data_IF_735632345082
#
_entry.id   IF_735632345082
#
_cell.length_a   1.000
_cell.length_b   1.000
_cell.length_c   1.000
_cell.angle_alpha   90.00
_cell.angle_beta   90.00
_cell.angle_gamma   90.00
#
_symmetry.space_group_name_H-M   'P 1'
#
loop_
_entity.id
_entity.type
_entity.pdbx_description
1 polymer ?
#
# COMPACT_ATOMS: atom_id res chain seq x y z
N UNK A 1 4.66 -3.04 55.03
CA UNK A 1 4.76 -3.42 54.03
C UNK A 1 3.91 -3.68 53.19
N UNK A 2 2.99 -3.02 53.41
CA UNK A 2 1.62 -3.42 52.47
C UNK A 2 1.75 -1.89 51.43
N UNK A 3 2.59 -0.67 51.86
CA UNK A 3 2.39 0.27 51.13
C UNK A 3 3.82 0.46 50.12
N UNK A 4 4.24 -0.79 49.96
CA UNK A 4 5.60 -0.83 48.61
C UNK A 4 5.18 -1.96 47.55
N UNK A 5 3.96 -2.80 48.30
CA UNK A 5 3.43 -3.52 47.36
C UNK A 5 2.38 -2.60 46.63
N UNK A 6 1.80 -1.72 46.98
CA UNK A 6 0.83 -0.67 46.41
C UNK A 6 1.24 0.02 45.35
N UNK A 7 2.78 0.68 46.17
CA UNK A 7 3.68 1.31 45.07
C UNK A 7 4.21 0.82 43.88
N UNK A 8 4.38 -0.72 43.98
CA UNK A 8 4.66 -1.60 43.00
C UNK A 8 3.68 -1.71 41.51
N UNK A 9 2.14 -2.59 42.42
CA UNK A 9 1.01 -2.22 41.17
C UNK A 9 0.86 -1.00 40.70
N UNK A 10 1.17 0.32 41.51
CA UNK A 10 0.70 1.22 40.68
C UNK A 10 1.78 1.92 39.44
N UNK A 11 3.17 1.44 39.39
CA UNK A 11 4.21 1.06 38.41
C UNK A 11 4.11 0.32 37.56
N UNK A 12 3.50 -0.95 37.74
CA UNK A 12 3.17 -1.60 36.85
C UNK A 12 2.15 -1.47 35.94
N UNK A 13 1.46 -0.93 36.20
CA UNK A 13 0.04 -0.60 35.82
C UNK A 13 0.18 1.04 34.67
N UNK A 14 1.40 1.46 35.29
CA UNK A 14 1.58 2.95 34.20
C UNK A 14 2.49 2.37 33.31
N UNK A 15 3.56 1.15 33.35
CA UNK A 15 3.99 0.67 32.57
C UNK A 15 3.26 0.01 31.51
N UNK A 16 2.07 -0.53 31.83
CA UNK A 16 1.12 -1.61 30.71
C UNK A 16 0.84 -0.46 30.14
N UNK A 17 0.40 0.71 30.33
CA UNK A 17 -0.50 2.13 29.79
C UNK A 17 0.16 3.06 28.68
N UNK A 18 1.62 2.88 29.06
CA UNK A 18 2.64 3.68 27.98
C UNK A 18 3.05 2.80 26.92
N UNK A 19 2.89 1.23 27.25
CA UNK A 19 3.27 0.09 25.94
C UNK A 19 2.24 -0.04 25.61
N UNK A 20 0.74 0.22 25.90
CA UNK A 20 -0.23 0.19 24.41
C UNK A 20 -0.36 1.89 23.72
N UNK A 21 0.35 2.24 23.79
CA UNK A 21 0.41 3.44 22.78
C UNK A 21 1.03 3.72 21.53
N UNK A 22 1.93 2.16 21.53
CA UNK A 22 3.29 1.99 20.93
C UNK A 22 1.98 1.38 19.25
N UNK A 23 0.93 1.17 19.25
CA UNK A 23 0.02 0.65 18.43
C UNK A 23 0.74 1.07 17.10
N UNK A 24 1.76 0.80 16.36
CA UNK A 24 2.14 0.77 15.24
C UNK A 24 1.06 2.37 13.86
N UNK A 25 1.60 3.49 13.89
CA UNK A 25 1.05 3.77 12.86
C UNK A 25 1.16 3.16 11.44
N UNK A 26 0.02 2.62 10.78
CA UNK A 26 -0.29 1.92 9.71
C UNK A 26 -0.47 3.47 8.66
N UNK A 27 0.25 3.55 7.46
CA UNK A 27 0.50 4.52 6.26
C UNK A 27 -0.03 3.62 5.30
N UNK A 28 -0.88 4.79 4.43
CA UNK A 28 -1.19 4.10 3.49
C UNK A 28 -1.47 4.85 2.27
N UNK A 29 -0.83 4.05 0.97
CA UNK A 29 -0.78 4.89 -0.42
C UNK A 29 -1.92 3.86 -1.13
N UNK A 30 -2.60 4.94 -2.30
CA UNK A 30 -3.16 4.42 -3.27
C UNK A 30 -2.43 4.47 -4.81
N UNK A 31 -3.21 4.08 -5.81
CA UNK A 31 -2.80 4.10 -7.08
C UNK A 31 -4.00 3.70 -8.29
N UNK A 32 -4.28 5.03 -8.77
CA UNK A 32 -4.99 4.61 -9.68
C UNK A 32 -4.92 4.35 -11.58
N UNK A 33 -4.63 2.77 -11.90
CA UNK A 33 -4.13 2.58 -12.89
C UNK A 33 -4.72 2.52 -13.93
N UNK A 34 -4.15 2.71 -15.21
CA UNK A 34 -5.04 3.17 -16.46
C UNK A 34 -3.81 2.57 -17.71
N UNK A 35 -4.66 1.55 -18.58
CA UNK A 35 -3.46 1.92 -20.13
C UNK A 35 -4.63 1.92 -21.12
N UNK A 36 -4.07 2.04 -22.00
CA UNK A 36 -4.31 2.49 -23.35
C UNK A 36 -3.91 1.40 -24.35
N UNK A 37 -4.94 0.78 -25.33
CA UNK A 37 -6.31 0.58 -24.75
C UNK A 37 -6.09 -0.40 -23.45
N UNK A 38 -8.04 -0.29 -22.48
CA UNK A 38 -7.85 -0.68 -21.43
C UNK A 38 -8.20 -1.83 -21.71
N UNK A 39 -8.42 -2.83 -20.34
CA UNK A 39 -8.53 -4.13 -20.50
C UNK A 39 -7.22 -4.98 -20.20
N UNK A 40 -6.40 -4.73 -19.77
CA UNK A 40 -4.81 -5.22 -19.58
C UNK A 40 -4.58 -5.56 -18.10
N UNK A 41 -4.26 -6.76 -18.15
CA UNK A 41 -4.01 -7.65 -16.84
C UNK A 41 -2.62 -6.52 -16.26
N UNK A 42 -2.83 -6.09 -14.77
CA UNK A 42 -1.96 -5.70 -14.01
C UNK A 42 -1.59 -6.78 -12.79
N UNK A 43 0.16 -6.91 -13.28
CA UNK A 43 0.57 -8.40 -12.48
C UNK A 43 1.56 -7.62 -11.37
N UNK A 44 1.65 -7.75 -10.53
CA UNK A 44 3.10 -6.89 -9.55
C UNK A 44 4.02 -8.21 -9.80
N UNK A 45 5.02 -7.55 -9.69
CA UNK A 45 6.37 -8.41 -9.78
C UNK A 45 7.22 -9.05 -8.80
N UNK A 46 6.67 -8.41 -7.55
CA UNK A 46 7.27 -8.51 -6.45
C UNK A 46 6.76 -10.01 -6.03
N UNK A 47 5.46 -10.26 -6.65
CA UNK A 47 5.13 -11.67 -5.58
C UNK A 47 3.87 -12.37 -6.74
N UNK A 48 4.10 -11.83 -8.15
CA UNK A 48 3.10 -12.55 -8.96
C UNK A 48 2.05 -12.01 -9.21
N UNK A 49 1.47 -11.45 -7.95
CA UNK A 49 -0.27 -11.78 -7.81
C UNK A 49 -0.79 -10.37 -9.04
N UNK A 50 -1.94 -10.94 -9.31
CA UNK A 50 -3.14 -10.06 -10.08
C UNK A 50 -3.38 -9.28 -9.55
N UNK A 51 -3.29 -7.98 -9.68
CA UNK A 51 -3.91 -6.97 -9.07
C UNK A 51 -4.95 -6.28 -9.67
N UNK A 52 -5.30 -6.93 -10.57
CA UNK A 52 -6.85 -6.70 -11.43
C UNK A 52 -6.61 -6.31 -12.78
N UNK A 53 -7.69 -6.02 -13.66
CA UNK A 53 -7.54 -5.40 -15.16
C UNK A 53 -7.82 -3.47 -15.05
N UNK A 54 -7.24 -3.00 -15.92
CA UNK A 54 -7.37 -1.51 -16.12
C UNK A 54 -8.81 -1.31 -16.86
N UNK A 55 -9.15 -0.36 -16.34
CA UNK A 55 -8.61 0.63 -15.07
C UNK A 55 -9.00 0.19 -14.14
N UNK A 56 -7.97 0.05 -12.57
CA UNK A 56 -7.79 -0.41 -11.54
C UNK A 56 -7.46 0.39 -10.66
N UNK A 57 -8.12 0.49 -8.76
CA UNK A 57 -8.11 1.09 -8.17
C UNK A 57 -7.18 -0.11 -6.95
N UNK A 58 -5.83 0.47 -6.51
CA UNK A 58 -5.03 -0.47 -6.04
C UNK A 58 -4.66 0.08 -4.59
N UNK A 59 -4.37 -0.27 -3.47
CA UNK A 59 -3.99 0.27 -2.23
C UNK A 59 -2.97 -0.33 -1.44
N UNK A 60 -2.14 -0.04 -0.94
CA UNK A 60 -0.99 -0.61 0.04
C UNK A 60 -0.93 -0.59 1.24
N UNK A 61 -0.95 -0.88 2.08
CA UNK A 61 -0.43 -0.75 3.96
C UNK A 61 1.27 -0.90 3.92
N UNK A 62 1.61 0.11 4.80
CA UNK A 62 2.61 -0.25 5.64
C UNK A 62 3.09 0.25 6.67
N UNK A 63 3.78 -0.01 7.47
CA UNK A 63 3.76 0.36 9.39
C UNK A 63 4.71 1.16 9.34
N UNK A 64 5.12 1.92 8.05
CA UNK A 64 5.80 3.54 8.24
C UNK A 64 5.02 4.49 7.14
N UNK A 65 5.47 5.36 7.19
CA UNK A 65 5.18 6.57 6.05
C UNK A 65 6.54 6.77 5.15
N UNK A 66 6.95 5.34 4.49
CA UNK A 66 7.91 5.12 3.86
C UNK A 66 7.29 5.55 2.46
N UNK A 67 7.48 5.74 1.42
CA UNK A 67 6.96 5.32 0.08
C UNK A 67 7.74 4.20 -0.73
N UNK A 68 6.90 3.60 -1.44
CA UNK A 68 6.78 2.09 -1.46
C UNK A 68 7.26 2.32 -3.43
N UNK A 69 8.08 1.56 -3.57
CA UNK A 69 8.57 0.89 -5.18
C UNK A 69 7.45 -0.07 -5.73
N UNK A 70 6.76 0.13 -6.61
CA UNK A 70 6.00 -1.02 -7.15
C UNK A 70 6.39 -1.12 -8.75
N UNK A 71 6.48 -2.19 -8.84
CA UNK A 71 6.96 -2.95 -10.43
C UNK A 71 5.44 -4.14 -10.97
N UNK A 72 5.03 -3.62 -11.98
CA UNK A 72 4.15 -4.22 -12.50
C UNK A 72 4.56 -4.11 -13.98
N UNK A 73 3.68 -5.88 -14.72
CA UNK A 73 3.50 -6.14 -15.68
C UNK A 73 1.87 -5.59 -16.38
N UNK A 74 2.28 -5.12 -17.61
CA UNK A 74 0.79 -5.21 -18.30
C UNK A 74 0.83 -6.10 -18.75
N UNK A 75 -0.17 -6.77 -19.07
CA UNK A 75 -0.51 -7.94 -19.88
C UNK A 75 -1.94 -7.36 -21.09
N UNK A 76 -1.34 -7.60 -22.02
CA UNK A 76 -3.19 -7.42 -23.19
C UNK A 76 -2.92 -8.53 -24.20
N UNK A 77 -4.24 -9.26 -24.93
CA UNK A 77 -4.19 -9.76 -25.90
C UNK A 77 -4.13 -8.62 -27.01
N UNK A 78 -2.80 -9.16 -27.74
CA UNK A 78 -2.85 -8.44 -29.27
C UNK A 78 -1.89 -7.83 -28.86
N UNK A 79 -1.26 -7.27 -27.58
CA UNK A 79 -0.51 -6.35 -27.47
C UNK A 79 0.66 -6.95 -26.72
N UNK A 80 2.17 -6.32 -26.69
CA UNK A 80 3.19 -6.56 -25.89
C UNK A 80 3.07 -6.07 -25.00
N UNK A 81 3.62 -7.06 -23.87
CA UNK A 81 3.66 -7.17 -22.57
C UNK A 81 4.40 -5.84 -22.22
N UNK A 82 3.95 -4.84 -21.09
CA UNK A 82 4.67 -3.77 -20.69
C UNK A 82 4.78 -3.64 -19.35
N UNK A 83 6.25 -3.81 -19.11
CA UNK A 83 6.81 -3.61 -17.48
C UNK A 83 6.80 -2.02 -17.26
N UNK A 84 6.39 -1.56 -15.94
CA UNK A 84 6.84 0.14 -15.82
C UNK A 84 7.13 -0.29 -14.12
N UNK A 85 7.43 0.82 -13.55
CA UNK A 85 7.59 1.33 -11.79
C UNK A 85 7.43 2.20 -11.76
N UNK A 86 6.75 2.45 -10.36
CA UNK A 86 6.28 3.46 -10.05
C UNK A 86 6.56 3.38 -7.93
N UNK A 87 6.46 4.74 -7.62
CA UNK A 87 6.32 5.16 -6.41
C UNK A 87 5.30 5.21 -6.15
N UNK A 88 4.81 4.43 -4.51
CA UNK A 88 3.27 5.24 -4.20
C UNK A 88 3.78 5.83 -2.91
N UNK A 89 3.47 7.15 -2.42
CA UNK A 89 3.40 7.54 -1.75
C UNK A 89 2.77 7.10 -0.40
N UNK A 90 2.99 6.61 0.78
CA UNK A 90 2.23 5.89 2.11
C UNK A 90 2.27 6.87 2.78
N UNK A 91 1.38 8.21 2.58
CA UNK A 91 1.17 9.52 3.42
C UNK A 91 -0.07 9.44 4.00
N UNK A 92 -1.30 8.22 4.24
CA UNK A 92 -3.05 8.63 4.55
C UNK A 92 -2.79 7.25 5.79
N UNK A 93 -3.26 8.04 6.78
CA UNK A 93 -3.55 7.26 7.94
C UNK A 93 -4.71 6.25 7.69
N UNK A 94 -5.52 6.13 6.59
CA UNK A 94 -6.23 5.32 5.90
C UNK A 94 -6.24 4.91 4.73
N UNK A 95 -6.93 3.28 4.60
CA UNK A 95 -7.30 2.88 3.30
C UNK A 95 -8.13 4.24 2.43
N UNK A 96 -8.95 4.69 2.79
CA UNK A 96 -10.60 5.42 2.58
C UNK A 96 -10.00 6.71 2.23
N UNK A 97 -8.65 7.59 2.92
CA UNK A 97 -8.16 8.67 2.24
C UNK A 97 -7.18 8.57 1.04
N UNK A 98 -6.37 7.48 1.29
CA UNK A 98 -5.45 6.95 0.48
C UNK A 98 -6.33 6.70 -1.01
N UNK A 99 -7.71 6.59 -1.11
CA UNK A 99 -8.46 6.32 -2.47
C UNK A 99 -8.84 7.43 -2.69
N UNK A 100 -9.06 8.53 -2.24
CA UNK A 100 -9.61 9.40 -2.97
C UNK A 100 -8.26 10.79 -3.12
N UNK A 101 -7.10 10.36 -2.73
CA UNK A 101 -6.21 10.69 -3.55
C UNK A 101 -4.89 10.10 -4.50
N UNK A 102 -5.95 8.96 -5.15
CA UNK A 102 -4.72 8.44 -5.64
C UNK A 102 -3.43 8.25 -6.63
N UNK A 103 -2.50 7.93 -6.45
CA UNK A 103 -1.35 8.07 -7.24
C UNK A 103 -1.58 8.17 -9.10
N UNK A 104 -1.81 8.81 -9.73
CA UNK A 104 -2.35 8.40 -10.94
C UNK A 104 -1.17 7.60 -12.09
N UNK A 105 -1.29 6.28 -12.71
CA UNK A 105 -0.47 5.67 -13.31
C UNK A 105 -1.20 5.59 -14.61
N UNK A 106 -0.79 5.47 -15.40
CA UNK A 106 -0.91 5.94 -17.24
C UNK A 106 -0.52 5.05 -18.21
N UNK A 107 -0.58 3.85 -18.49
CA UNK A 107 0.37 3.32 -19.30
C UNK A 107 0.23 2.95 -21.44
N UNK A 108 0.73 3.66 -21.60
CA UNK A 108 0.23 2.82 -23.42
C UNK A 108 0.83 1.70 -24.47
N UNK A 109 0.36 0.63 -24.48
CA UNK A 109 0.48 -0.41 -24.77
C UNK A 109 0.72 -0.62 -26.43
N UNK A 110 1.34 -1.31 -26.69
CA UNK A 110 2.22 -1.40 -28.43
C UNK A 110 1.71 -2.61 -28.46
N UNK A 111 0.51 -2.62 -30.05
CA UNK A 111 0.40 -3.50 -30.52
C UNK A 111 1.52 -4.67 -30.69
N UNK A 112 0.98 -5.64 -30.56
CA UNK A 112 1.99 -7.01 -31.27
C UNK A 112 2.23 -6.89 -32.78
N UNK A 113 3.17 -6.95 -33.26
CA UNK A 113 3.61 -7.05 -35.08
C UNK A 113 3.27 -8.46 -35.66
#
# INVERSE_FOLDING_TARGET
MFTNILHKVKLVLAIAVLLSVVSGCSSYGAARIQSVPTGAEVVNLEDDSLLGTTPVMIHWKNDREESKLITVRFHKPGYEDKVTAFWVNMRHSSRADAEKQPQPVKVEMKPKK
#
